data_IF_310713839879
#
_entry.id   IF_310713839879
#
_cell.length_a   1.000
_cell.length_b   1.000
_cell.length_c   1.000
_cell.angle_alpha   90.00
_cell.angle_beta   90.00
_cell.angle_gamma   90.00
#
_symmetry.space_group_name_H-M   'P 1'
#
loop_
_entity.id
_entity.type
_entity.pdbx_description
1 polymer ?
#
# COMPACT_ATOMS: atom_id res chain seq x y z
N UNK A 1 16.48 17.05 -7.30
CA UNK A 1 16.70 15.58 -7.78
C UNK A 1 16.08 15.91 -9.23
N UNK A 2 14.69 16.01 -9.30
CA UNK A 2 13.95 16.08 -10.90
C UNK A 2 14.57 17.26 -11.37
N UNK A 3 14.64 18.84 -11.28
CA UNK A 3 15.24 19.56 -11.49
C UNK A 3 16.60 19.21 -12.34
N UNK A 4 17.06 18.66 -11.24
CA UNK A 4 18.64 18.22 -11.69
C UNK A 4 18.69 16.91 -13.46
N UNK A 5 17.74 16.42 -13.09
CA UNK A 5 17.39 15.75 -14.10
C UNK A 5 17.18 15.97 -15.42
N UNK A 6 16.46 17.04 -15.58
CA UNK A 6 15.96 17.75 -16.27
C UNK A 6 16.89 18.96 -16.89
N UNK A 7 17.66 19.48 -16.13
CA UNK A 7 18.21 20.48 -16.27
C UNK A 7 19.83 20.31 -17.25
N UNK A 8 20.19 19.69 -16.06
CA UNK A 8 21.36 19.17 -16.25
C UNK A 8 21.89 17.52 -17.23
N UNK A 9 21.30 16.44 -16.71
CA UNK A 9 20.87 15.09 -16.95
C UNK A 9 19.78 14.92 -18.25
N UNK A 10 19.10 15.31 -19.00
CA UNK A 10 18.32 15.95 -20.20
C UNK A 10 16.94 15.22 -19.88
N UNK A 11 16.90 15.16 -18.56
CA UNK A 11 15.73 14.49 -18.38
C UNK A 11 15.63 12.98 -17.46
N UNK A 12 17.38 12.57 -17.44
CA UNK A 12 17.35 11.17 -16.54
C UNK A 12 18.61 11.38 -16.03
N UNK A 13 18.68 11.20 -14.59
CA UNK A 13 19.84 10.60 -13.99
C UNK A 13 20.57 9.88 -14.52
N UNK A 14 22.26 10.11 -14.42
CA UNK A 14 23.04 8.43 -14.95
C UNK A 14 23.07 7.73 -14.05
N UNK A 15 22.42 7.71 -12.81
CA UNK A 15 22.44 6.38 -11.54
C UNK A 15 21.60 7.08 -11.05
N UNK A 16 20.61 5.33 -11.29
CA UNK A 16 19.31 5.26 -10.23
C UNK A 16 19.43 6.08 -8.89
N UNK A 17 18.64 6.87 -8.39
CA UNK A 17 18.29 7.31 -6.96
C UNK A 17 17.33 6.36 -6.12
N UNK A 18 17.58 5.68 -5.23
CA UNK A 18 16.35 5.36 -4.43
C UNK A 18 16.31 6.25 -2.95
N UNK A 19 14.91 6.48 -3.19
CA UNK A 19 14.97 7.53 -1.92
C UNK A 19 14.00 6.66 -0.73
N UNK A 20 14.63 6.26 0.30
CA UNK A 20 14.20 5.44 1.57
C UNK A 20 13.29 6.87 2.65
N UNK A 21 11.91 6.54 2.73
CA UNK A 21 11.62 7.57 3.55
C UNK A 21 11.02 6.89 4.79
N UNK A 22 11.79 6.67 5.57
CA UNK A 22 11.65 5.99 7.04
C UNK A 22 10.59 6.94 7.33
N UNK A 23 9.49 6.32 7.98
CA UNK A 23 7.97 7.05 9.21
C UNK A 23 7.77 8.31 7.85
N UNK A 24 7.99 8.14 6.78
CA UNK A 24 7.38 9.53 5.87
C UNK A 24 6.05 10.28 6.05
N UNK A 25 5.21 9.90 7.53
CA UNK A 25 4.26 10.84 8.41
C UNK A 25 5.06 12.33 9.06
N UNK A 26 6.33 11.58 9.31
CA UNK A 26 7.08 12.80 9.70
C UNK A 26 7.69 13.91 9.42
N UNK A 27 7.73 13.70 7.81
CA UNK A 27 8.84 14.21 7.29
C UNK A 27 7.81 16.10 6.70
N UNK A 28 6.55 15.39 6.92
CA UNK A 28 5.51 16.75 6.92
C UNK A 28 5.07 16.29 5.40
N UNK A 29 4.17 17.25 5.14
CA UNK A 29 4.01 17.61 3.31
C UNK A 29 4.95 17.90 2.46
N UNK A 30 5.25 17.24 1.73
CA UNK A 30 6.33 17.81 0.19
C UNK A 30 5.24 18.38 -0.87
N UNK A 31 5.10 19.17 -1.02
CA UNK A 31 4.11 20.30 -2.01
C UNK A 31 4.10 19.54 -3.40
N UNK A 32 3.13 18.63 -3.75
CA UNK A 32 3.10 17.98 -5.08
C UNK A 32 3.56 17.22 -4.92
N UNK A 33 3.82 16.12 -4.26
CA UNK A 33 4.22 15.17 -3.97
C UNK A 33 3.57 14.05 -4.96
N UNK A 34 2.11 13.79 -4.55
CA UNK A 34 1.51 13.04 -6.02
C UNK A 34 1.59 13.67 -7.09
N UNK A 35 1.98 14.46 -7.47
CA UNK A 35 2.41 14.91 -9.24
C UNK A 35 3.96 14.39 -9.13
N UNK A 36 4.75 14.67 -8.17
CA UNK A 36 6.22 14.26 -8.53
C UNK A 36 6.46 12.56 -8.42
N UNK A 37 5.33 11.76 -7.64
CA UNK A 37 5.69 10.10 -7.58
C UNK A 37 5.02 9.38 -8.90
N UNK A 38 4.46 10.06 -9.42
CA UNK A 38 3.81 9.55 -10.85
C UNK A 38 4.92 9.52 -12.15
N UNK A 39 5.81 10.74 -12.37
CA UNK A 39 7.24 10.97 -12.87
C UNK A 39 8.03 10.58 -12.60
N UNK A 40 8.48 10.51 -11.63
CA UNK A 40 9.89 10.32 -10.97
C UNK A 40 10.30 8.78 -11.46
N UNK A 41 9.88 8.29 -11.77
CA UNK A 41 10.29 7.18 -12.59
C UNK A 41 11.24 6.90 -14.17
N UNK A 42 10.55 7.91 -14.60
CA UNK A 42 11.47 8.58 -15.93
C UNK A 42 13.02 9.29 -15.59
N UNK A 43 12.88 9.39 -14.43
CA UNK A 43 13.96 10.38 -14.37
C UNK A 43 15.04 9.22 -13.61
N UNK A 44 14.81 8.64 -13.13
CA UNK A 44 15.88 6.93 -12.74
C UNK A 44 16.23 7.44 -11.35
N UNK A 45 14.65 7.50 -10.65
CA UNK A 45 14.41 7.87 -9.66
C UNK A 45 13.18 6.75 -8.49
N UNK A 46 13.58 5.89 -7.80
CA UNK A 46 12.32 5.67 -6.92
C UNK A 46 12.34 5.80 -5.41
N UNK A 47 10.92 5.51 -4.93
CA UNK A 47 10.63 5.81 -3.91
C UNK A 47 9.77 4.63 -2.83
N UNK A 48 10.67 4.29 -1.57
CA UNK A 48 9.84 3.35 -0.92
C UNK A 48 9.42 4.42 0.16
N UNK A 49 8.19 4.28 0.18
CA UNK A 49 7.18 4.80 1.60
C UNK A 49 7.14 3.79 2.81
N UNK A 50 7.60 4.27 4.04
CA UNK A 50 7.48 3.51 4.63
C UNK A 50 6.35 4.34 6.18
N UNK A 51 5.61 3.94 6.31
CA UNK A 51 3.94 4.10 7.15
C UNK A 51 3.86 3.24 8.31
N UNK A 52 3.35 3.94 9.25
CA UNK A 52 2.70 3.06 10.52
C UNK A 52 1.24 2.66 10.24
N UNK A 53 0.56 3.70 9.71
CA UNK A 53 -1.02 3.44 9.10
C UNK A 53 -1.25 4.60 7.52
N UNK A 54 -2.09 3.66 7.21
CA UNK A 54 -2.59 4.35 5.75
C UNK A 54 -3.21 5.70 6.39
N UNK A 55 -3.89 5.34 7.27
CA UNK A 55 -4.68 6.66 8.06
C UNK A 55 -3.37 8.15 8.15
N UNK A 56 -2.25 7.65 8.38
CA UNK A 56 -1.30 8.93 8.20
C UNK A 56 -1.30 9.65 7.18
N UNK A 57 -1.12 8.80 5.89
CA UNK A 57 -1.43 9.81 5.09
C UNK A 57 -2.29 10.20 4.35
N UNK A 58 -3.20 9.80 4.49
CA UNK A 58 -4.69 10.42 4.22
C UNK A 58 -4.79 11.96 5.34
N UNK A 59 -4.23 11.80 6.28
CA UNK A 59 -4.38 12.90 7.64
C UNK A 59 -3.15 14.03 6.51
N UNK A 60 -2.13 13.93 6.02
CA UNK A 60 -1.58 14.84 5.54
C UNK A 60 -1.62 14.97 4.22
N UNK A 61 -2.18 14.24 3.59
CA UNK A 61 -1.91 14.11 1.51
C UNK A 61 -3.97 14.51 1.32
N UNK A 62 -4.39 14.00 2.51
CA UNK A 62 -6.08 14.44 2.24
C UNK A 62 -6.27 13.39 0.74
N UNK A 63 -7.33 13.88 -0.05
CA UNK A 63 -7.41 13.20 -1.49
C UNK A 63 -6.40 13.19 -2.24
N UNK A 64 -4.95 13.87 -2.52
CA UNK A 64 -3.81 13.27 -2.80
C UNK A 64 -3.38 11.89 -2.30
N UNK A 65 -3.74 11.29 -1.36
CA UNK A 65 -3.24 10.36 -0.84
C UNK A 65 -3.48 8.94 -1.60
N UNK A 66 -4.16 8.50 -2.17
CA UNK A 66 -5.23 8.00 -3.01
C UNK A 66 -4.16 7.85 -4.01
N UNK A 67 -4.21 8.78 -4.76
CA UNK A 67 -2.69 9.23 -6.10
C UNK A 67 -1.64 8.84 -5.74
N UNK A 68 -1.06 8.72 -4.46
CA UNK A 68 0.15 8.34 -4.04
C UNK A 68 0.08 6.78 -3.89
N UNK A 69 -0.71 6.53 -3.11
CA UNK A 69 -0.81 4.62 -3.17
C UNK A 69 -1.18 4.37 -4.57
N UNK A 70 -1.86 4.70 -5.46
CA UNK A 70 -2.16 4.16 -6.94
C UNK A 70 -0.76 4.42 -7.80
N UNK A 71 0.40 5.08 -7.30
CA UNK A 71 1.16 5.16 -8.04
C UNK A 71 2.70 4.23 -7.18
N UNK A 72 2.13 3.66 -6.14
CA UNK A 72 3.06 2.07 -5.70
C UNK A 72 2.60 1.25 -6.24
N UNK A 73 3.83 0.75 -7.07
CA UNK A 73 3.36 -0.73 -8.02
C UNK A 73 3.52 -1.97 -6.58
N UNK A 74 4.36 -1.99 -5.57
CA UNK A 74 3.83 -2.45 -4.74
C UNK A 74 3.68 -2.29 -2.81
N UNK A 75 2.87 -2.67 -2.74
CA UNK A 75 2.36 -2.72 -0.80
C UNK A 75 3.33 -4.00 -0.36
N UNK A 76 3.87 -3.86 0.86
CA UNK A 76 4.09 -5.04 1.57
C UNK A 76 3.38 -4.32 3.39
N UNK A 77 2.51 -5.45 3.66
CA UNK A 77 2.28 -4.95 4.99
C UNK A 77 3.00 -6.21 5.70
N UNK A 78 2.66 -6.00 6.86
CA UNK A 78 4.15 -6.57 7.87
C UNK A 78 2.76 -6.51 8.85
N UNK A 79 1.74 -6.58 8.89
CA UNK A 79 0.63 -6.56 10.34
C UNK A 79 0.66 -4.95 10.64
N UNK A 80 -0.41 -5.07 11.73
CA UNK A 80 -0.82 -4.31 12.09
C UNK A 80 -2.38 -4.14 13.20
N UNK A 81 -2.96 -3.15 13.84
CA UNK A 81 -4.12 -3.56 14.25
C UNK A 81 -4.88 -2.07 13.78
N UNK A 82 -4.37 -1.09 13.11
CA UNK A 82 -5.26 -0.03 12.57
C UNK A 82 -6.28 -0.46 11.85
N UNK A 83 -7.48 -0.23 12.28
CA UNK A 83 -8.79 -1.23 11.54
C UNK A 83 -8.92 -0.61 10.30
N UNK A 84 -8.68 0.84 9.74
CA UNK A 84 -8.94 1.61 8.58
C UNK A 84 -7.95 0.63 7.68
N UNK A 85 -6.30 1.06 7.56
CA UNK A 85 -5.35 -0.01 7.10
C UNK A 85 -6.06 -1.46 6.81
N UNK A 86 -6.56 -2.38 7.58
CA UNK A 86 -6.70 -4.02 7.81
C UNK A 86 -7.95 -3.89 6.61
N UNK A 87 -8.86 -3.25 6.48
CA UNK A 87 -9.70 -3.05 5.79
C UNK A 87 -9.66 -2.98 4.64
N UNK A 88 -8.56 -1.97 4.10
CA UNK A 88 -8.51 -1.49 3.10
C UNK A 88 -7.51 -2.21 2.14
N UNK A 89 -6.46 -3.07 3.18
CA UNK A 89 -5.68 -4.35 2.58
C UNK A 89 -6.40 -5.76 2.53
N UNK A 90 -7.50 -5.99 3.34
CA UNK A 90 -8.32 -6.89 2.77
C UNK A 90 -8.99 -7.03 1.77
N UNK A 91 -9.90 -5.46 1.22
CA UNK A 91 -10.32 -5.17 0.22
C UNK A 91 -9.72 -5.25 -1.14
N UNK A 92 -8.16 -5.12 -0.83
CA UNK A 92 -7.26 -5.31 -1.95
C UNK A 92 -6.68 -6.49 -2.11
N UNK A 93 -6.63 -7.27 -1.69
CA UNK A 93 -6.61 -8.60 -1.69
C UNK A 93 -7.82 -9.73 -2.09
N UNK A 94 -8.97 -9.00 -2.30
CA UNK A 94 -10.61 -9.55 -2.44
C UNK A 94 -10.37 -10.67 -1.32
N UNK A 95 -11.53 -11.46 -2.13
CA UNK A 95 -12.26 -12.65 -0.95
C UNK A 95 -11.89 -13.63 -1.42
N UNK A 96 -11.90 -14.83 -0.38
CA UNK A 96 -11.93 -16.31 -1.24
C UNK A 96 -12.65 -16.86 -0.08
N UNK A 97 -13.40 -18.17 -1.03
CA UNK A 97 -14.24 -19.17 -0.69
C UNK A 97 -13.41 -20.32 0.49
N UNK A 98 -13.36 -20.48 1.00
CA UNK A 98 -13.32 -21.25 1.65
C UNK A 98 -13.74 -22.48 2.46
N UNK A 99 -13.99 -23.64 1.95
CA UNK A 99 -15.01 -24.38 2.71
C UNK A 99 -14.57 -25.27 3.80
N UNK A 100 -15.46 -24.69 5.28
CA UNK A 100 -15.00 -24.77 6.54
C UNK A 100 -16.10 -26.06 7.01
N UNK A 101 -15.42 -27.44 6.96
CA UNK A 101 -16.01 -28.71 7.20
C UNK A 101 -15.88 -28.85 8.98
N UNK A 102 -17.27 -27.96 9.44
CA UNK A 102 -17.83 -28.98 11.16
C UNK A 102 -18.27 -29.86 10.81
N UNK A 103 -17.46 -31.26 11.15
CA UNK A 103 -18.64 -32.41 11.83
C UNK A 103 -18.34 -32.23 12.97
N UNK A 104 -19.91 -32.76 13.63
CA UNK A 104 -20.60 -32.77 14.56
C UNK A 104 -20.82 -33.81 14.82
N UNK A 105 -20.22 -35.51 15.24
CA UNK A 105 -20.42 -36.13 15.55
C UNK A 105 -21.77 -36.31 16.94
N UNK A 106 -22.49 -36.42 17.05
CA UNK A 106 -23.74 -36.87 17.89
C UNK A 106 -24.14 -38.23 17.76
N UNK A 107 -24.24 -39.08 19.42
CA UNK A 107 -24.33 -40.36 19.24
C UNK A 107 -25.71 -40.43 18.54
N UNK A 108 -26.23 -41.05 17.48
CA UNK A 108 -27.41 -40.93 16.36
C UNK A 108 -27.49 -40.67 15.22
N UNK A 109 -26.31 -40.33 14.75
CA UNK A 109 -26.42 -40.67 12.95
C UNK A 109 -26.23 -39.85 12.07
N UNK A 110 -26.69 -38.57 12.77
CA UNK A 110 -26.44 -37.43 11.96
C UNK A 110 -24.99 -36.68 11.37
N UNK A 111 -24.42 -36.80 10.50
CA UNK A 111 -23.20 -35.82 10.32
C UNK A 111 -23.98 -34.36 9.80
N UNK A 112 -23.87 -33.13 9.96
CA UNK A 112 -24.06 -31.82 9.67
C UNK A 112 -22.82 -31.35 9.10
N UNK A 113 -23.07 -30.59 7.75
CA UNK A 113 -21.36 -30.32 6.92
C UNK A 113 -21.94 -28.67 6.92
N UNK A 114 -21.65 -27.70 7.59
CA UNK A 114 -22.30 -26.37 7.36
C UNK A 114 -20.78 -26.05 6.53
N UNK A 115 -20.55 -24.94 5.66
CA UNK A 115 -19.72 -24.37 4.68
C UNK A 115 -20.25 -22.73 5.20
N UNK A 116 -18.99 -22.42 5.68
CA UNK A 116 -19.17 -20.55 5.80
C UNK A 116 -18.31 -20.11 5.25
N UNK A 117 -18.89 -18.94 4.41
CA UNK A 117 -18.29 -18.09 3.77
C UNK A 117 -17.65 -16.95 4.27
N UNK A 118 -16.20 -16.58 4.35
CA UNK A 118 -16.09 -15.03 4.98
C UNK A 118 -16.11 -13.58 4.35
#
# INVERSE_FOLDING_TARGET
LCDRADDVHHGRLPYHVRILADEFANIGQIPKFDKLIATIRSREISASIILQSQSQLKTIYKDAAETILGNCDTMLFLGGKESSTLKEISETLGKETTDLYNSSATRGQSRSYVTNYP
#
